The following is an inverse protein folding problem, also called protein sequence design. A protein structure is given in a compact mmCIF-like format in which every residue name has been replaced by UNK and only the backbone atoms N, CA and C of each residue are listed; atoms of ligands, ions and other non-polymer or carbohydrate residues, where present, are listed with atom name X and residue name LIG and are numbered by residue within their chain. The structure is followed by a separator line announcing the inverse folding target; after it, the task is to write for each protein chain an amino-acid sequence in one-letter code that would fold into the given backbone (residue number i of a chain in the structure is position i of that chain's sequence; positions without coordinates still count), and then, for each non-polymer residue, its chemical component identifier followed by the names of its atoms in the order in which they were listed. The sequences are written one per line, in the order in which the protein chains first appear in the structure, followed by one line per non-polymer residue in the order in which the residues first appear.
data_IF_851404754409
#
_entry.id   IF_851404754409
#
_cell.length_a   1.000
_cell.length_b   1.000
_cell.length_c   1.000
_cell.angle_alpha   90.00
_cell.angle_beta   90.00
_cell.angle_gamma   90.00
#
_symmetry.space_group_name_H-M   'P 1'
#
loop_
_entity.id
_entity.type
_entity.pdbx_description
1 polymer ?
#
# COMPACT_ATOMS: atom_id res chain seq x y z
N UNK A 1 19.00 24.58 -53.18
CA UNK A 1 18.86 25.02 -51.21
C UNK A 1 18.33 24.16 -50.32
N UNK A 2 17.38 23.11 -50.21
CA UNK A 2 16.29 22.49 -49.65
C UNK A 2 17.10 20.97 -49.10
N UNK A 3 17.40 20.13 -50.26
CA UNK A 3 17.81 18.66 -49.75
C UNK A 3 18.54 19.06 -48.55
N UNK A 4 19.32 19.44 -48.05
CA UNK A 4 20.64 19.85 -47.25
C UNK A 4 20.25 20.36 -45.86
N UNK A 5 18.63 21.02 -45.83
CA UNK A 5 18.00 21.55 -44.67
C UNK A 5 17.43 20.17 -44.42
N UNK A 6 16.48 19.54 -45.35
CA UNK A 6 15.82 18.50 -44.94
C UNK A 6 16.35 17.08 -44.95
N UNK A 7 17.65 17.04 -44.95
CA UNK A 7 18.67 15.79 -44.76
C UNK A 7 19.50 16.31 -43.33
N UNK A 8 19.33 17.40 -43.10
CA UNK A 8 19.64 17.57 -41.81
C UNK A 8 18.88 17.95 -40.53
N UNK A 9 17.59 17.68 -40.90
CA UNK A 9 16.01 18.02 -39.81
C UNK A 9 15.94 16.52 -39.88
N UNK A 10 16.05 15.24 -41.34
CA UNK A 10 15.80 13.59 -40.73
C UNK A 10 17.05 13.29 -39.94
N UNK A 11 18.30 13.72 -40.00
CA UNK A 11 19.48 13.19 -39.18
C UNK A 11 18.88 14.37 -37.93
N UNK A 12 18.79 15.28 -37.48
CA UNK A 12 18.22 15.72 -36.49
C UNK A 12 17.46 14.56 -35.63
N UNK A 13 15.95 14.31 -36.46
CA UNK A 13 15.08 13.47 -36.11
C UNK A 13 15.16 12.27 -35.71
N UNK A 14 16.39 11.44 -36.42
CA UNK A 14 17.22 10.18 -36.45
C UNK A 14 18.09 10.41 -35.10
N UNK A 15 18.64 11.51 -35.32
CA UNK A 15 19.57 11.32 -33.92
C UNK A 15 18.89 11.78 -32.75
N UNK A 16 17.43 12.53 -32.68
CA UNK A 16 15.93 12.49 -31.30
C UNK A 16 15.47 11.08 -31.15
N UNK A 17 14.89 10.32 -31.96
CA UNK A 17 14.98 9.34 -32.38
C UNK A 17 15.98 7.80 -31.60
N UNK A 18 17.35 8.11 -31.46
CA UNK A 18 18.52 7.53 -30.70
C UNK A 18 18.27 8.04 -29.42
N UNK A 19 18.10 8.67 -28.72
CA UNK A 19 18.60 9.57 -27.91
C UNK A 19 17.72 9.14 -26.52
N UNK A 20 17.53 8.00 -25.84
CA UNK A 20 17.12 7.33 -24.70
C UNK A 20 17.65 6.05 -24.95
N UNK A 21 18.97 5.43 -24.60
CA UNK A 21 19.70 4.08 -24.35
C UNK A 21 18.85 3.89 -23.63
N UNK A 22 18.64 1.98 -24.76
CA UNK A 22 17.84 0.81 -23.77
C UNK A 22 18.69 0.52 -22.65
N UNK A 23 18.29 0.73 -21.95
CA UNK A 23 18.27 0.35 -20.26
C UNK A 23 16.92 -0.92 -19.74
N UNK A 24 17.22 -2.05 -20.02
CA UNK A 24 16.60 -3.01 -20.07
C UNK A 24 15.01 -2.51 -18.46
N UNK A 25 15.87 -1.92 -17.37
CA UNK A 25 15.07 -1.75 -16.26
C UNK A 25 14.53 -0.69 -16.27
N UNK A 26 14.61 0.61 -17.03
CA UNK A 26 14.03 1.29 -17.56
C UNK A 26 12.70 1.12 -18.10
N UNK A 27 13.02 0.41 -19.39
CA UNK A 27 11.61 0.00 -20.58
C UNK A 27 10.52 -1.10 -19.52
N UNK A 28 11.19 -1.58 -18.43
CA UNK A 28 10.37 -2.59 -17.59
C UNK A 28 9.64 -1.67 -16.55
N UNK A 29 9.86 -0.70 -16.29
CA UNK A 29 9.46 0.41 -15.16
C UNK A 29 8.22 0.56 -16.07
N UNK A 30 8.80 1.45 -16.95
CA UNK A 30 7.66 2.13 -17.44
C UNK A 30 6.71 1.74 -18.43
N UNK A 31 6.85 0.30 -18.84
CA UNK A 31 6.04 -0.83 -19.05
C UNK A 31 4.86 -1.15 -18.02
N UNK A 32 5.43 -1.44 -17.29
CA UNK A 32 4.61 -1.64 -15.16
C UNK A 32 3.40 -0.42 -15.17
N UNK A 33 4.22 0.51 -15.01
CA UNK A 33 3.53 2.04 -15.43
C UNK A 33 2.46 2.18 -16.11
N UNK A 34 2.47 1.66 -17.44
CA UNK A 34 1.78 1.89 -18.52
C UNK A 34 0.30 0.71 -17.81
N UNK A 35 0.57 -0.61 -17.61
CA UNK A 35 0.52 -1.27 -17.79
C UNK A 35 -0.91 -1.21 -15.83
N UNK A 36 -0.07 -0.10 -15.09
CA UNK A 36 -1.30 0.25 -13.92
C UNK A 36 -1.96 1.34 -14.37
N UNK A 37 -1.53 1.80 -15.31
CA UNK A 37 -2.44 3.33 -15.49
C UNK A 37 -3.59 2.77 -16.40
N UNK A 38 -3.36 1.90 -17.54
CA UNK A 38 -4.40 0.85 -17.69
C UNK A 38 -5.40 0.27 -17.19
N UNK A 39 -5.18 -0.50 -15.95
CA UNK A 39 -5.80 -0.94 -15.14
C UNK A 39 -6.77 0.51 -14.49
N UNK A 40 -6.11 1.02 -14.29
CA UNK A 40 -6.80 1.98 -13.52
C UNK A 40 -7.57 2.92 -14.36
N UNK A 41 -7.53 3.41 -15.28
CA UNK A 41 -8.52 3.84 -16.45
C UNK A 41 -9.68 2.82 -16.47
N UNK A 42 -9.28 1.58 -16.69
CA UNK A 42 -10.41 0.58 -17.18
C UNK A 42 -11.17 0.53 -16.05
N UNK A 43 -10.65 0.26 -14.80
CA UNK A 43 -11.73 0.16 -13.68
C UNK A 43 -12.28 1.63 -13.15
N UNK A 44 -11.67 2.67 -13.43
CA UNK A 44 -12.45 3.49 -13.75
C UNK A 44 -13.57 4.26 -14.22
N UNK A 45 -13.23 4.07 -15.56
CA UNK A 45 -14.39 4.02 -16.81
C UNK A 45 -15.55 3.02 -15.97
N UNK A 46 -15.77 1.90 -15.99
CA UNK A 46 -16.27 0.86 -15.35
C UNK A 46 -17.51 1.59 -14.49
N UNK A 47 -16.78 2.33 -13.77
CA UNK A 47 -17.50 2.72 -11.72
C UNK A 47 -17.61 4.25 -12.50
N UNK A 48 -17.14 4.90 -13.77
CA UNK A 48 -17.73 6.55 -13.83
C UNK A 48 -17.41 7.01 -13.21
N UNK A 49 -15.67 7.20 -12.77
CA UNK A 49 -14.85 7.71 -11.66
C UNK A 49 -13.81 8.48 -12.49
N UNK A 50 -13.40 9.61 -12.51
CA UNK A 50 -12.27 10.05 -13.16
C UNK A 50 -10.71 10.38 -12.59
N UNK A 51 -9.52 10.08 -13.52
CA UNK A 51 -9.82 10.57 -13.99
C UNK A 51 -10.25 9.64 -15.52
N UNK A 52 -10.28 9.45 -16.53
CA UNK A 52 -11.05 8.52 -17.39
C UNK A 52 -10.29 8.75 -18.77
N UNK A 53 -8.82 9.29 -18.63
CA UNK A 53 -7.74 9.54 -19.58
C UNK A 53 -6.50 10.10 -19.30
N UNK A 54 -5.47 9.64 -20.49
CA UNK A 54 -4.15 9.15 -20.02
C UNK A 54 -3.68 11.39 -19.56
N UNK A 55 -4.34 12.16 -19.82
CA UNK A 55 -4.09 13.49 -20.19
C UNK A 55 -4.05 14.17 -18.94
N UNK A 56 -5.84 13.52 -18.67
CA UNK A 56 -6.23 13.75 -17.29
C UNK A 56 -5.42 12.99 -15.69
N UNK A 57 -5.12 11.89 -16.05
CA UNK A 57 -4.30 11.15 -14.86
C UNK A 57 -2.61 11.96 -15.21
N UNK A 58 -2.57 12.21 -16.21
CA UNK A 58 -0.83 13.01 -16.27
C UNK A 58 -1.05 14.48 -15.33
N UNK A 59 -2.09 15.50 -15.69
CA UNK A 59 -1.91 16.20 -14.75
C UNK A 59 -2.30 16.18 -13.43
N UNK A 60 -2.69 14.95 -12.84
CA UNK A 60 -3.35 14.77 -11.56
C UNK A 60 -1.30 14.09 -11.15
N UNK A 61 -1.04 13.63 -11.92
CA UNK A 61 0.50 12.65 -11.41
C UNK A 61 1.80 13.56 -11.12
N UNK A 62 1.91 14.18 -12.78
CA UNK A 62 2.90 15.30 -13.14
C UNK A 62 2.39 16.51 -14.09
N UNK A 63 1.88 17.66 -12.91
CA UNK A 63 1.07 18.80 -13.30
C UNK A 63 2.23 19.60 -14.31
N UNK A 64 3.19 19.29 -14.20
CA UNK A 64 4.37 20.08 -15.39
C UNK A 64 4.50 19.71 -16.55
N UNK A 65 4.20 18.86 -16.92
CA UNK A 65 3.58 17.92 -18.45
C UNK A 65 2.35 17.03 -18.32
N UNK A 66 1.25 17.28 -18.68
CA UNK A 66 0.23 16.62 -19.08
C UNK A 66 0.34 15.13 -20.01
N UNK A 67 0.88 15.45 -20.89
CA UNK A 67 1.53 14.67 -22.00
C UNK A 67 2.56 13.47 -21.33
N UNK A 68 2.88 13.37 -20.22
CA UNK A 68 3.92 12.49 -20.00
C UNK A 68 3.73 11.10 -19.92
N UNK A 69 2.54 10.87 -19.76
CA UNK A 69 1.84 9.38 -20.07
C UNK A 69 2.39 9.07 -21.42
N UNK A 70 1.89 9.96 -22.48
CA UNK A 70 1.77 9.62 -24.11
C UNK A 70 3.46 9.80 -24.78
N UNK A 71 4.19 10.39 -23.54
CA UNK A 71 5.37 10.55 -24.48
C UNK A 71 6.08 9.05 -23.45
N UNK A 72 5.86 8.56 -22.14
CA UNK A 72 6.23 6.80 -21.84
C UNK A 72 5.42 5.89 -22.54
N UNK A 73 4.38 6.03 -22.93
CA UNK A 73 3.40 5.40 -24.09
C UNK A 73 4.04 4.51 -25.28
N UNK A 74 4.80 5.93 -26.15
CA UNK A 74 5.73 6.40 -26.75
C UNK A 74 6.68 5.89 -26.72
N UNK A 75 7.53 5.62 -26.08
CA UNK A 75 8.90 5.46 -25.49
C UNK A 75 9.53 6.87 -26.15
N UNK A 76 8.91 8.23 -25.86
CA UNK A 76 9.57 8.82 -26.25
C UNK A 76 10.80 9.26 -25.36
N UNK A 77 9.96 8.65 -23.69
CA UNK A 77 10.82 9.51 -22.19
C UNK A 77 10.58 8.39 -21.24
N UNK A 78 11.61 8.54 -20.39
CA UNK A 78 10.91 7.29 -19.44
C UNK A 78 10.07 7.95 -18.36
N UNK A 79 9.23 7.42 -17.65
CA UNK A 79 8.85 8.18 -16.42
C UNK A 79 9.46 8.90 -15.53
N UNK A 80 9.09 10.01 -14.82
CA UNK A 80 9.95 10.66 -13.96
C UNK A 80 9.59 10.04 -12.57
N UNK A 81 10.61 9.60 -11.64
CA UNK A 81 10.34 9.06 -10.29
C UNK A 81 8.98 9.81 -9.52
N UNK A 82 9.09 10.67 -9.55
CA UNK A 82 8.14 12.00 -9.17
C UNK A 82 6.72 11.49 -9.29
N UNK A 83 6.25 11.56 -10.50
CA UNK A 83 5.27 10.82 -11.30
C UNK A 83 4.71 9.41 -10.62
N UNK A 84 5.54 8.48 -10.71
CA UNK A 84 5.52 7.13 -9.73
C UNK A 84 4.99 7.40 -8.37
N UNK A 85 5.82 8.46 -7.80
CA UNK A 85 5.55 8.81 -6.22
C UNK A 85 3.86 9.09 -5.82
N UNK A 86 3.54 10.34 -6.87
CA UNK A 86 2.67 11.10 -6.87
C UNK A 86 1.39 10.04 -7.32
N UNK A 87 1.51 8.77 -8.77
CA UNK A 87 0.54 8.16 -8.74
C UNK A 87 0.46 7.19 -7.66
N UNK A 88 1.35 6.18 -6.95
CA UNK A 88 1.13 5.60 -5.69
C UNK A 88 0.38 6.03 -4.36
N UNK A 89 0.72 7.12 -4.39
CA UNK A 89 -0.26 8.37 -3.14
C UNK A 89 -1.98 8.38 -3.85
N UNK A 90 -1.79 8.70 -4.97
CA UNK A 90 -3.41 9.01 -5.73
C UNK A 90 -4.05 7.46 -5.55
N UNK A 91 -3.47 6.70 -5.83
CA UNK A 91 -4.00 5.21 -6.11
C UNK A 91 -3.96 4.67 -5.27
N UNK A 92 -3.64 4.68 -4.10
CA UNK A 92 -2.94 3.26 -2.64
C UNK A 92 -1.79 2.22 -3.38
N UNK A 93 -1.57 2.50 -4.09
CA UNK A 93 -0.69 1.46 -4.35
C UNK A 93 0.53 1.22 -4.25
N UNK A 94 1.17 0.08 -3.89
CA UNK A 94 2.85 -0.05 -3.15
C UNK A 94 3.57 0.76 -4.19
N UNK A 95 4.54 1.27 -3.86
CA UNK A 95 5.29 1.45 -5.09
C UNK A 95 6.69 0.80 -5.08
N UNK A 96 6.47 -0.51 -4.67
CA UNK A 96 7.40 -1.34 -4.49
C UNK A 96 6.86 -2.06 -5.99
N UNK A 97 5.53 -1.95 -6.75
CA UNK A 97 4.99 -2.83 -7.68
C UNK A 97 5.61 -2.51 -8.96
N UNK A 98 6.20 -1.06 -8.88
CA UNK A 98 7.36 -0.75 -10.34
C UNK A 98 8.42 -1.61 -10.12
N UNK A 99 8.71 -2.03 -9.37
CA UNK A 99 10.21 -2.43 -9.00
C UNK A 99 10.40 -4.32 -8.68
N UNK A 100 9.27 -4.87 -8.80
CA UNK A 100 9.06 -5.98 -8.24
C UNK A 100 7.92 -6.90 -9.55
N UNK A 101 7.66 -8.37 -9.59
CA UNK A 101 6.45 -8.84 -10.48
C UNK A 101 5.58 -9.05 -10.00
N UNK A 102 5.07 -8.40 -9.25
CA UNK A 102 4.14 -8.60 -8.22
C UNK A 102 2.75 -8.04 -9.14
N UNK A 103 1.49 -8.62 -9.61
CA UNK A 103 0.30 -8.10 -10.03
C UNK A 103 -0.19 -6.92 -9.27
N UNK A 104 -0.63 -5.88 -9.87
CA UNK A 104 -1.43 -4.60 -9.35
C UNK A 104 -2.75 -5.18 -8.68
N UNK A 105 -2.97 -4.45 -7.51
CA UNK A 105 -4.16 -4.29 -6.63
C UNK A 105 -5.11 -3.56 -6.58
N UNK A 106 -5.44 -2.44 -7.41
CA UNK A 106 -5.83 -1.76 -7.57
C UNK A 106 -7.09 -1.67 -6.88
N UNK A 107 -7.82 -1.39 -5.71
CA UNK A 107 -9.07 -1.04 -5.54
C UNK A 107 -9.12 0.52 -5.80
N UNK A 108 -10.56 1.11 -6.90
CA UNK A 108 -10.70 2.33 -6.42
C UNK A 108 -11.40 3.20 -5.55
N UNK A 109 -11.19 4.05 -4.69
CA UNK A 109 -11.76 4.59 -3.78
C UNK A 109 -12.80 5.14 -3.99
N UNK A 110 -13.93 4.86 -4.12
CA UNK A 110 -15.27 5.30 -4.37
C UNK A 110 -15.79 6.26 -3.43
N UNK A 111 -14.92 7.47 -3.57
CA UNK A 111 -15.45 8.98 -2.90
C UNK A 111 -17.07 8.78 -3.04
N UNK A 112 -17.87 9.02 -2.50
CA UNK A 112 -19.10 9.55 -2.92
C UNK A 112 -18.93 10.96 -2.39
N UNK A 113 -18.67 11.60 -4.02
CA UNK A 113 -18.76 13.31 -4.13
C UNK A 113 -20.55 13.76 -4.03
N UNK A 114 -20.60 14.02 -2.87
CA UNK A 114 -21.84 14.69 -2.12
C UNK A 114 -22.27 16.16 -2.87
N UNK A 115 -22.31 15.83 -4.37
CA UNK A 115 -22.53 17.16 -5.40
C UNK A 115 -24.14 17.62 -5.18
N UNK A 116 -23.76 18.77 -4.07
CA UNK A 116 -25.01 19.40 -3.46
C UNK A 116 -24.81 20.66 -4.48
N UNK A 117 -24.15 20.65 -5.72
CA UNK A 117 -24.26 21.62 -7.08
C UNK A 117 -24.90 21.43 -8.08
N UNK A 118 -25.81 21.76 -8.40
CA UNK A 118 -26.37 21.40 -10.12
C UNK A 118 -26.48 20.76 -10.79
N UNK A 119 -27.98 20.31 -10.78
CA UNK A 119 -28.96 20.07 -11.52
C UNK A 119 -28.17 19.76 -13.28
N UNK A 120 -27.44 18.50 -13.61
CA UNK A 120 -27.18 17.93 -14.86
C UNK A 120 -26.43 16.62 -14.97
N UNK A 121 -26.97 15.82 -14.03
CA UNK A 121 -25.75 14.67 -14.43
C UNK A 121 -26.58 14.14 -15.55
N UNK A 122 -25.42 14.44 -16.92
CA UNK A 122 -24.91 13.70 -17.78
C UNK A 122 -24.13 12.26 -17.33
N UNK A 123 -24.79 10.92 -16.89
CA UNK A 123 -24.46 9.67 -16.49
C UNK A 123 -23.98 9.20 -18.31
N UNK A 124 -22.56 9.20 -18.39
CA UNK A 124 -22.06 8.53 -19.80
C UNK A 124 -22.13 7.20 -19.63
N UNK A 125 -21.72 6.47 -18.70
CA UNK A 125 -21.69 4.91 -18.55
C UNK A 125 -22.43 4.02 -19.26
N UNK A 126 -21.32 3.24 -19.49
CA UNK A 126 -22.56 1.86 -20.28
C UNK A 126 -23.71 1.72 -19.10
N UNK A 127 -24.82 1.33 -19.14
CA UNK A 127 -25.72 1.21 -18.15
C UNK A 127 -26.71 2.50 -17.18
N UNK A 128 -26.71 3.58 -18.24
CA UNK A 128 -27.46 4.39 -18.32
C UNK A 128 -28.70 4.68 -18.13
N UNK A 129 -29.65 4.57 -17.22
CA UNK A 129 -30.97 4.47 -17.36
C UNK A 129 -31.16 6.10 -17.15
N UNK A 130 -31.93 6.58 -18.39
CA UNK A 130 -32.98 7.66 -18.20
C UNK A 130 -34.14 7.95 -17.84
N UNK A 131 -34.85 8.29 -16.53
CA UNK A 131 -35.62 8.47 -16.17
C UNK A 131 -36.18 10.06 -16.29
N UNK A 132 -37.16 9.88 -17.27
CA UNK A 132 -37.82 11.68 -16.93
C UNK A 132 -38.80 11.31 -15.70
N UNK A 133 -38.56 12.22 -14.87
CA UNK A 133 -39.52 12.36 -13.32
C UNK A 133 -40.50 13.07 -14.25
N UNK A 134 -41.79 12.11 -14.31
CA UNK A 134 -42.92 12.98 -14.08
C UNK A 134 -43.75 13.50 -12.42
N UNK A 135 -44.66 13.97 -12.98
CA UNK A 135 -45.08 15.20 -11.83
C UNK A 135 -45.71 14.73 -10.60
N UNK A 136 -44.70 13.52 -9.85
CA UNK A 136 -45.35 12.53 -8.57
C UNK A 136 -44.16 13.51 -7.18
N UNK A 137 -45.16 13.65 -6.24
CA UNK A 137 -44.49 14.41 -4.89
C UNK A 137 -43.64 13.50 -4.18
N UNK A 138 -42.37 13.24 -4.40
CA UNK A 138 -41.99 12.06 -3.75
C UNK A 138 -41.76 12.68 -2.25
N UNK A 139 -42.74 11.42 -1.28
CA UNK A 139 -42.50 11.53 -0.20
C UNK A 139 -41.50 11.73 0.67
N UNK A 140 -41.77 13.07 1.46
CA UNK A 140 -40.40 13.43 2.64
C UNK A 140 -39.73 12.53 2.81
N UNK A 141 -38.81 12.61 1.92
CA UNK A 141 -36.97 11.40 2.92
C UNK A 141 -37.08 12.31 4.22
N UNK A 142 -36.99 11.69 4.96
CA UNK A 142 -36.44 12.04 6.58
C UNK A 142 -35.14 11.79 5.83
N UNK A 143 -34.17 12.71 5.81
CA UNK A 143 -32.91 13.34 6.25
C UNK A 143 -32.32 13.21 7.69
N UNK A 144 -31.78 11.59 8.03
CA UNK A 144 -31.35 11.39 9.62
C UNK A 144 -29.55 12.14 9.49
N UNK A 145 -29.35 12.46 8.13
CA UNK A 145 -27.97 13.41 7.93
C UNK A 145 -27.86 14.60 8.75
N UNK A 146 -28.89 15.38 9.58
CA UNK A 146 -29.18 16.15 9.83
C UNK A 146 -28.50 16.31 11.35
N UNK A 147 -28.26 14.79 12.45
CA UNK A 147 -27.97 14.86 13.48
C UNK A 147 -26.36 14.82 13.70
N UNK A 148 -25.38 14.59 12.70
CA UNK A 148 -23.98 14.24 12.40
C UNK A 148 -23.27 15.89 12.60
N UNK A 149 -23.92 17.06 12.07
CA UNK A 149 -23.36 18.15 12.24
C UNK A 149 -23.33 18.99 13.11
N UNK A 150 -22.91 18.21 14.34
CA UNK A 150 -21.93 19.24 15.58
C UNK A 150 -21.17 17.83 16.35
N UNK A 151 -19.93 18.06 16.03
CA UNK A 151 -18.79 18.20 17.31
C UNK A 151 -17.81 17.93 16.43
N UNK A 152 -17.14 18.73 16.29
CA UNK A 152 -15.55 18.70 15.90
C UNK A 152 -14.30 18.01 16.82
N UNK A 153 -13.83 16.93 16.62
CA UNK A 153 -12.78 16.21 17.50
C UNK A 153 -13.63 14.70 17.36
N UNK A 154 -13.98 13.98 15.99
CA UNK A 154 -13.68 12.27 15.69
C UNK A 154 -13.90 12.02 14.40
N UNK A 155 -13.22 11.20 13.88
CA UNK A 155 -13.04 10.48 12.39
C UNK A 155 -14.75 10.18 12.71
N UNK A 156 -15.37 10.32 12.17
CA UNK A 156 -16.78 9.82 12.42
C UNK A 156 -17.06 8.91 10.54
N UNK A 157 -16.92 7.78 10.86
CA UNK A 157 -16.38 6.82 9.74
C UNK A 157 -18.28 6.28 10.29
N UNK A 158 -19.06 6.46 9.57
CA UNK A 158 -20.59 5.55 10.13
C UNK A 158 -20.67 4.47 10.24
N UNK A 159 -21.20 4.23 11.50
CA UNK A 159 -20.94 3.02 11.85
C UNK A 159 -21.47 1.68 10.89
N UNK A 160 -20.55 0.79 10.89
CA UNK A 160 -21.11 -0.50 9.38
C UNK A 160 -22.58 -0.65 9.12
N UNK A 161 -23.14 -0.93 11.12
CA UNK A 161 -24.90 -0.93 10.98
C UNK A 161 -25.56 0.40 10.05
N UNK A 162 -24.92 1.46 10.20
CA UNK A 162 -25.55 2.68 9.37
C UNK A 162 -25.15 3.00 8.18
N UNK A 163 -24.19 1.93 7.82
CA UNK A 163 -23.95 1.78 6.35
C UNK A 163 -24.83 0.62 5.46
N UNK A 164 -24.78 -0.34 6.24
CA UNK A 164 -25.63 -1.48 5.96
C UNK A 164 -27.06 -0.81 5.54
N UNK A 165 -27.65 -0.50 7.19
CA UNK A 165 -29.04 0.06 7.07
C UNK A 165 -29.19 1.01 5.77
N UNK A 166 -28.21 1.78 5.45
CA UNK A 166 -28.46 3.12 4.27
C UNK A 166 -28.90 2.09 3.46
N UNK A 167 -27.67 1.10 2.49
CA UNK A 167 -27.99 0.19 1.33
C UNK A 167 -28.64 -0.55 1.10
N UNK A 168 -29.31 -1.08 2.07
CA UNK A 168 -30.90 -1.79 2.35
C UNK A 168 -31.70 -0.90 1.42
N UNK A 169 -31.91 0.37 2.31
CA UNK A 169 -33.09 1.39 1.89
C UNK A 169 -33.01 1.68 -0.08
N UNK A 170 -31.30 1.35 -0.42
CA UNK A 170 -31.18 1.45 -1.95
C UNK A 170 -31.69 0.76 -2.79
N UNK A 171 -31.93 -0.94 -2.34
CA UNK A 171 -31.65 -1.97 -3.23
C UNK A 171 -33.47 -2.39 -3.41
N UNK A 172 -33.37 -3.29 -4.16
CA UNK A 172 -34.92 -4.23 -4.84
C UNK A 172 -35.10 -5.18 -2.89
N UNK A 173 -36.19 -4.81 -2.62
CA UNK A 173 -36.71 -5.69 -1.59
C UNK A 173 -36.68 -7.10 -1.88
N UNK A 174 -36.68 -7.81 -3.03
CA UNK A 174 -36.25 -9.05 -3.27
C UNK A 174 -35.04 -9.59 -2.87
N UNK A 175 -34.19 -8.58 -3.10
CA UNK A 175 -32.38 -8.92 -3.35
C UNK A 175 -31.84 -8.94 -1.64
N UNK A 176 -33.23 -8.53 -0.38
CA UNK A 176 -32.61 -7.90 0.99
C UNK A 176 -32.28 -9.41 1.62
N UNK A 177 -33.22 -10.53 1.14
CA UNK A 177 -32.82 -11.94 1.97
C UNK A 177 -31.47 -12.41 1.23
N UNK A 178 -31.18 -12.27 0.22
CA UNK A 178 -29.86 -12.81 -0.12
C UNK A 178 -28.55 -11.93 0.40
N UNK A 179 -28.69 -10.65 0.55
CA UNK A 179 -28.15 -9.66 0.87
C UNK A 179 -27.43 -9.69 2.31
N UNK A 180 -28.70 -10.54 3.45
CA UNK A 180 -28.54 -10.84 4.38
C UNK A 180 -27.84 -11.65 4.65
N UNK A 181 -28.19 -12.95 3.81
CA UNK A 181 -27.59 -14.28 3.88
C UNK A 181 -25.77 -14.13 3.62
N UNK A 182 -25.56 -13.09 2.19
CA UNK A 182 -23.81 -12.66 2.75
C UNK A 182 -23.24 -12.45 3.77
N UNK A 183 -24.09 -11.37 4.78
CA UNK A 183 -23.40 -10.71 5.17
C UNK A 183 -23.43 -11.88 6.53
N UNK A 184 -24.25 -12.53 6.68
CA UNK A 184 -23.98 -13.67 8.05
C UNK A 184 -23.11 -14.71 7.25
N UNK A 185 -22.58 -14.79 6.51
CA UNK A 185 -21.66 -15.95 5.66
C UNK A 185 -20.35 -15.40 5.90
N UNK A 186 -20.20 -14.06 5.79
CA UNK A 186 -18.97 -13.06 6.06
C UNK A 186 -18.85 -13.28 7.50
N UNK A 187 -19.89 -12.44 8.23
CA UNK A 187 -19.85 -12.96 9.82
C UNK A 187 -19.32 -14.33 10.40
N UNK A 188 -19.86 -15.32 9.42
CA UNK A 188 -19.15 -16.58 10.50
C UNK A 188 -17.93 -16.59 9.78
N UNK A 189 -17.44 -16.91 8.95
CA UNK A 189 -15.94 -16.69 8.46
C UNK A 189 -15.22 -15.62 8.88
N UNK A 190 -15.54 -14.81 9.33
CA UNK A 190 -14.84 -13.60 10.05
C UNK A 190 -14.36 -14.30 11.45
N UNK A 191 -15.63 -14.39 11.88
CA UNK A 191 -15.79 -15.23 13.44
C UNK A 191 -14.55 -16.45 13.35
N UNK A 192 -15.03 -17.64 12.66
CA UNK A 192 -14.11 -18.65 12.72
C UNK A 192 -12.41 -18.07 12.30
N UNK A 193 -12.20 -17.37 11.44
CA UNK A 193 -10.65 -16.85 11.14
C UNK A 193 -10.14 -16.21 12.22
N UNK A 194 -11.35 -15.43 13.07
CA UNK A 194 -10.21 -14.37 14.14
C UNK A 194 -10.46 -15.73 15.57
N UNK A 195 -10.83 -16.56 15.35
CA UNK A 195 -10.95 -17.68 16.54
C UNK A 195 -9.63 -18.41 16.33
N UNK A 196 -9.75 -19.49 15.30
CA UNK A 196 -8.06 -19.53 14.82
C UNK A 196 -6.79 -18.75 14.83
N UNK A 197 -6.60 -17.42 14.58
CA UNK A 197 -5.86 -16.57 14.92
C UNK A 197 -5.53 -16.15 16.37
N UNK A 198 -6.63 -16.50 17.35
CA UNK A 198 -6.56 -16.43 18.51
C UNK A 198 -5.82 -17.58 19.37
N UNK A 199 -6.03 -18.45 19.01
CA UNK A 199 -5.58 -20.00 18.67
C UNK A 199 -4.47 -19.80 18.29
N UNK A 200 -3.82 -19.56 17.84
CA UNK A 200 -2.37 -19.40 17.27
C UNK A 200 -1.88 -18.62 18.27
N UNK A 201 -2.19 -17.31 18.32
CA UNK A 201 -1.60 -16.11 19.27
C UNK A 201 -1.17 -17.07 20.45
N UNK A 202 -2.11 -17.69 21.66
CA UNK A 202 -2.18 -17.93 22.55
C UNK A 202 -1.17 -19.31 22.38
N UNK A 203 -0.86 -20.16 21.42
CA UNK A 203 0.14 -21.54 21.09
C UNK A 203 1.45 -21.05 20.86
N UNK A 204 1.49 -19.59 20.07
CA UNK A 204 2.83 -18.83 19.89
C UNK A 204 3.39 -18.30 21.63
N UNK A 205 2.59 -17.79 21.99
CA UNK A 205 2.84 -16.84 23.57
C UNK A 205 3.29 -18.15 24.40
N UNK A 206 2.64 -19.44 24.74
CA UNK A 206 2.87 -20.53 25.35
C UNK A 206 4.39 -21.26 24.71
N UNK A 207 5.03 -20.80 23.99
CA UNK A 207 6.21 -21.32 23.41
C UNK A 207 7.32 -20.54 23.37
N UNK A 208 6.92 -19.57 23.63
CA UNK A 208 7.42 -17.90 23.91
C UNK A 208 7.97 -18.28 25.29
N UNK A 209 6.87 -18.16 26.08
CA UNK A 209 7.32 -18.46 27.86
C UNK A 209 8.09 -19.79 28.12
N UNK A 210 8.11 -20.58 27.30
CA UNK A 210 8.72 -22.25 27.61
C UNK A 210 10.43 -21.70 27.46
N UNK A 211 10.52 -20.94 25.83
CA UNK A 211 11.60 -20.56 25.31
C UNK A 211 12.52 -19.51 26.06
N UNK A 212 11.89 -18.42 26.97
CA UNK A 212 12.36 -17.68 27.78
C UNK A 212 12.68 -18.01 29.25
N UNK A 213 12.05 -19.44 30.04
CA UNK A 213 12.57 -19.66 30.49
C UNK A 213 13.59 -20.88 30.62
N UNK A 214 13.84 -21.59 29.47
CA UNK A 214 15.49 -22.38 29.15
C UNK A 214 16.42 -21.37 29.49
N UNK A 215 15.83 -20.38 28.26
CA UNK A 215 17.19 -19.70 28.29
C UNK A 215 17.72 -18.53 29.41
N UNK A 216 17.19 -18.65 30.39
CA UNK A 216 16.95 -17.78 31.59
C UNK A 216 18.07 -19.00 32.63
N UNK A 217 17.01 -20.47 32.75
CA UNK A 217 18.11 -21.51 32.96
C UNK A 217 19.43 -21.89 32.08
N UNK A 218 19.88 -21.68 30.88
CA UNK A 218 20.43 -21.42 30.43
C UNK A 218 21.80 -20.31 31.35
N UNK A 219 21.27 -19.89 30.88
CA UNK A 219 22.21 -18.07 31.09
C UNK A 219 22.34 -18.06 32.61
N UNK A 220 21.77 -18.41 33.39
CA UNK A 220 22.38 -19.02 34.47
C UNK A 220 23.24 -19.84 35.25
N UNK A 221 23.04 -20.80 34.25
CA UNK A 221 24.62 -21.77 34.14
C UNK A 221 25.79 -21.29 33.45
N UNK A 222 25.48 -20.28 32.37
CA UNK A 222 27.29 -19.79 31.79
C UNK A 222 27.31 -18.93 32.84
N UNK A 223 26.75 -18.57 33.61
CA UNK A 223 27.26 -17.27 34.55
C UNK A 223 27.75 -17.62 35.59
N UNK A 224 27.55 -19.14 35.91
CA UNK A 224 28.29 -19.90 37.28
C UNK A 224 29.30 -20.29 36.57
N UNK A 225 29.27 -20.97 35.65
CA UNK A 225 30.63 -21.97 35.29
C UNK A 225 31.54 -20.20 35.01
N UNK A 226 31.04 -19.21 34.28
CA UNK A 226 32.15 -17.86 33.63
C UNK A 226 32.71 -17.46 35.41
N UNK A 227 31.54 -17.08 36.64
CA UNK A 227 32.29 -16.99 37.96
C UNK A 227 33.64 -17.95 38.06
N UNK A 228 33.02 -19.17 38.03
CA UNK A 228 33.87 -20.61 39.00
C UNK A 228 35.30 -20.32 37.60
N UNK A 229 35.17 -20.42 36.55
CA UNK A 229 36.51 -19.87 35.45
C UNK A 229 37.24 -18.67 35.96
N UNK A 230 36.56 -17.79 36.29
CA UNK A 230 37.32 -16.80 36.49
C UNK A 230 38.04 -16.89 37.71
N UNK A 231 37.50 -17.33 38.93
CA UNK A 231 38.17 -17.99 40.19
C UNK A 231 39.32 -18.78 39.94
N UNK A 232 39.24 -19.25 39.53
CA UNK A 232 40.37 -20.88 39.45
C UNK A 232 41.50 -19.93 38.48
N UNK A 233 40.94 -18.63 37.52
CA UNK A 233 42.30 -18.44 36.79
C UNK A 233 42.87 -16.90 37.43
N UNK A 234 42.21 -16.60 38.22
CA UNK A 234 42.91 -15.89 39.37
C UNK A 234 43.86 -16.52 40.38
N UNK A 235 43.01 -17.13 40.75
CA UNK A 235 43.99 -18.64 41.91
C UNK A 235 45.53 -18.90 40.99
N UNK A 236 45.37 -19.59 39.61
CA UNK A 236 46.07 -19.66 38.67
C UNK A 236 47.12 -18.46 38.71
N UNK A 237 46.87 -17.45 38.14
CA UNK A 237 47.84 -16.32 38.72
C UNK A 237 48.72 -15.37 39.40
N UNK A 238 47.63 -15.83 40.64
CA UNK A 238 48.50 -15.53 42.34
C UNK A 238 49.55 -16.52 42.38
N UNK A 239 49.70 -17.90 42.03
CA UNK A 239 50.34 -18.99 42.54
C UNK A 239 51.66 -18.60 41.45
N UNK A 240 51.10 -18.19 40.27
CA UNK A 240 51.93 -18.02 39.17
C UNK A 240 53.13 -16.95 39.93
N UNK A 241 52.24 -15.92 40.28
CA UNK A 241 53.40 -14.83 40.94
C UNK A 241 54.10 -15.14 42.04
N UNK A 242 53.62 -15.42 42.87
CA UNK A 242 54.07 -16.11 43.76
C UNK A 242 55.71 -16.88 43.64
N UNK A 243 55.66 -17.79 42.37
CA UNK A 243 56.25 -18.90 42.39
C UNK A 243 57.69 -17.98 41.81
N UNK A 244 57.28 -17.20 40.91
CA UNK A 244 57.84 -15.84 40.22
C UNK A 244 58.93 -15.36 41.14
N UNK A 245 58.32 -14.67 42.06
CA UNK A 245 58.80 -13.74 43.29
C UNK A 245 59.72 -14.51 44.44
N UNK A 246 59.57 -15.75 44.50
CA UNK A 246 60.01 -16.95 44.92
C UNK A 246 61.34 -16.90 44.08
N UNK A 247 61.27 -17.39 43.13
CA UNK A 247 62.10 -17.18 42.34
C UNK A 247 63.48 -16.22 42.01
N UNK A 248 62.72 -15.05 41.92
CA UNK A 248 63.41 -13.41 41.98
C UNK A 248 64.53 -13.18 43.06
N UNK A 249 63.96 -13.82 44.48
CA UNK A 249 64.11 -13.62 45.33
C UNK A 249 65.75 -14.69 45.98
N UNK A 250 65.92 -15.88 44.83
CA UNK A 250 66.74 -16.20 44.86
C UNK A 250 67.80 -15.91 44.33
N UNK A 251 67.35 -15.83 42.83
CA UNK A 251 68.99 -15.14 42.18
C UNK A 251 69.16 -13.79 42.74
N UNK A 252 68.75 -12.98 43.56
CA UNK A 252 68.83 -12.07 44.34
C UNK A 252 69.89 -12.13 45.50
N UNK A 253 69.94 -13.15 45.82
CA UNK A 253 70.92 -13.75 46.92
C UNK A 253 71.90 -14.55 46.58
N UNK A 254 72.05 -14.65 45.24
CA UNK A 254 73.93 -15.16 44.79
C UNK A 254 74.56 -13.98 44.20
#
# INVERSE_FOLDING_TARGET
MNEKKERKRQEVIDNERHNMKQNPDYDTIDLKFIEAIDEVLEKNDELGLKPSNDSSLGKLIYPSNRSIISSVRSRAKHIPHLALINFAKLFDVDMNYFYSDRSLSYIPRVTTVNNNQDYSIKKTGKGSFVAHAGNGTIGDIKNVAKEIVTNNNTSLNPSAETVINNFIQQIDEACIPDFYRILNAIRDETGSTIEELKFHLKKKSKRLDKLNKRHHKELKAVNLKLVETNERLIKAQENEKATMEKYISVLEKK
#
